data_IF_752253343878
#
_entry.id   IF_752253343878
#
_cell.length_a   1.000
_cell.length_b   1.000
_cell.length_c   1.000
_cell.angle_alpha   90.00
_cell.angle_beta   90.00
_cell.angle_gamma   90.00
#
_symmetry.space_group_name_H-M   'P 1'
#
loop_
_entity.id
_entity.type
_entity.pdbx_description
1 polymer ?
#
# COMPACT_ATOMS: atom_id res chain seq x y z
N UNK A 1 -5.77 -4.29 -17.48
CA UNK A 1 -5.55 -3.31 -18.71
C UNK A 1 -4.34 -3.32 -19.30
N UNK A 2 -3.38 -2.95 -20.08
CA UNK A 2 -2.79 -3.07 -20.77
C UNK A 2 -1.95 -4.49 -20.65
N UNK A 3 -1.51 -3.93 -19.29
CA UNK A 3 -0.71 -5.54 -18.60
C UNK A 3 -1.74 -6.97 -19.19
N UNK A 4 -2.55 -6.79 -19.45
CA UNK A 4 -3.29 -7.96 -20.11
C UNK A 4 -3.22 -8.20 -21.41
N UNK A 5 -3.05 -7.39 -22.23
CA UNK A 5 -2.93 -7.48 -23.63
C UNK A 5 -1.35 -7.25 -24.04
N UNK A 6 -0.19 -7.02 -22.97
CA UNK A 6 1.14 -7.18 -22.95
C UNK A 6 2.12 -7.12 -22.43
N UNK A 7 1.72 -8.64 -21.77
CA UNK A 7 1.98 -9.25 -20.46
C UNK A 7 3.78 -9.13 -20.26
N UNK A 8 4.04 -9.09 -18.74
CA UNK A 8 5.58 -8.84 -18.81
C UNK A 8 5.86 -10.87 -18.71
N UNK A 9 6.27 -10.47 -19.79
CA UNK A 9 7.12 -12.06 -19.63
C UNK A 9 7.98 -12.35 -21.06
N UNK A 10 9.02 -13.00 -20.72
CA UNK A 10 9.93 -12.89 -22.30
C UNK A 10 9.02 -13.44 -23.46
N UNK A 11 9.74 -13.04 -24.12
CA UNK A 11 8.73 -13.89 -25.80
C UNK A 11 9.06 -15.32 -26.07
N UNK A 12 9.76 -15.94 -25.37
CA UNK A 12 9.97 -17.21 -25.02
C UNK A 12 8.71 -17.44 -24.59
N UNK A 13 7.90 -17.34 -23.53
CA UNK A 13 7.54 -17.98 -22.62
C UNK A 13 5.85 -17.52 -22.91
N UNK A 14 6.16 -16.50 -23.52
CA UNK A 14 4.58 -16.04 -24.37
C UNK A 14 3.74 -16.71 -24.98
N UNK A 15 2.16 -17.13 -24.83
CA UNK A 15 1.86 -17.82 -25.76
C UNK A 15 1.96 -16.98 -27.29
N UNK A 16 1.35 -17.68 -28.44
CA UNK A 16 1.56 -17.13 -29.77
C UNK A 16 1.11 -15.64 -30.07
N UNK A 17 -0.48 -15.76 -29.60
CA UNK A 17 -1.71 -14.70 -29.31
C UNK A 17 -0.48 -13.03 -28.39
N UNK A 18 -0.25 -13.65 -27.48
CA UNK A 18 0.34 -12.60 -26.59
C UNK A 18 1.72 -12.53 -27.32
N UNK A 19 2.51 -12.91 -27.82
CA UNK A 19 3.84 -13.07 -28.52
C UNK A 19 3.67 -11.92 -30.19
N UNK A 20 2.55 -12.03 -30.97
CA UNK A 20 1.64 -11.13 -31.50
C UNK A 20 1.38 -9.99 -31.65
N UNK A 21 0.67 -9.72 -30.58
CA UNK A 21 0.19 -8.01 -29.60
C UNK A 21 1.47 -8.02 -29.11
N UNK A 22 2.41 -8.56 -28.31
CA UNK A 22 3.69 -7.44 -27.96
C UNK A 22 4.13 -7.03 -29.49
N UNK A 23 4.33 -7.64 -30.45
CA UNK A 23 5.26 -7.58 -31.74
C UNK A 23 4.51 -6.52 -32.52
N UNK A 24 3.34 -6.87 -32.62
CA UNK A 24 2.46 -5.71 -33.32
C UNK A 24 2.58 -4.20 -32.27
N UNK A 25 2.46 -4.36 -31.60
CA UNK A 25 2.49 -2.77 -31.00
C UNK A 25 3.81 -2.14 -30.66
N UNK A 26 5.01 -3.24 -30.55
CA UNK A 26 6.37 -2.55 -30.34
C UNK A 26 6.30 -1.97 -32.08
N UNK A 27 6.03 -2.86 -33.13
CA UNK A 27 6.19 -2.10 -34.30
C UNK A 27 5.44 -0.73 -34.80
N UNK A 28 4.31 -0.96 -34.26
CA UNK A 28 3.39 -0.06 -34.34
C UNK A 28 3.85 1.58 -33.55
N UNK A 29 4.49 1.42 -32.18
CA UNK A 29 5.21 2.35 -31.45
C UNK A 29 6.20 2.86 -31.87
N UNK A 30 7.19 1.83 -32.85
CA UNK A 30 8.31 2.08 -33.47
C UNK A 30 8.20 3.08 -34.36
N UNK A 31 7.06 3.07 -34.95
CA UNK A 31 7.26 3.43 -36.67
C UNK A 31 7.12 5.34 -37.07
N UNK A 32 7.64 5.23 -37.58
CA UNK A 32 8.44 6.76 -37.72
C UNK A 32 7.00 7.70 -38.05
N UNK A 33 5.77 7.26 -38.79
CA UNK A 33 4.75 7.62 -39.33
C UNK A 33 4.01 7.83 -38.04
N UNK A 34 4.09 7.29 -36.48
CA UNK A 34 3.48 7.13 -36.06
C UNK A 34 4.15 8.10 -34.62
N UNK A 35 5.01 7.77 -34.64
CA UNK A 35 6.35 9.04 -33.55
C UNK A 35 6.20 10.20 -33.68
N UNK A 36 6.04 10.81 -35.55
CA UNK A 36 5.64 12.08 -35.88
C UNK A 36 4.42 12.62 -36.07
N UNK A 37 3.84 11.63 -35.79
CA UNK A 37 2.34 12.18 -36.18
C UNK A 37 1.58 12.42 -35.10
N UNK A 38 0.49 13.20 -34.85
CA UNK A 38 -0.10 13.85 -33.87
C UNK A 38 -0.95 12.89 -32.75
N UNK A 39 -0.82 11.30 -33.57
CA UNK A 39 -1.72 10.59 -32.96
C UNK A 39 -0.74 10.02 -31.25
N UNK A 40 -1.74 9.70 -30.77
CA UNK A 40 -1.44 9.83 -28.67
C UNK A 40 -1.93 8.44 -28.57
N UNK A 41 -1.41 7.12 -28.38
CA UNK A 41 -1.66 6.20 -27.42
C UNK A 41 -1.52 6.18 -25.66
N UNK A 42 -2.69 6.22 -25.14
CA UNK A 42 -2.75 5.88 -23.80
C UNK A 42 -3.03 4.54 -23.38
N UNK A 43 -1.88 4.02 -22.30
CA UNK A 43 -2.02 2.79 -21.74
C UNK A 43 -2.16 2.92 -20.69
N UNK A 44 -3.16 2.23 -20.00
CA UNK A 44 -3.57 2.15 -18.36
C UNK A 44 -2.91 0.66 -17.91
N UNK A 45 -1.92 0.46 -17.00
CA UNK A 45 -1.98 -0.58 -16.02
C UNK A 45 -1.83 -0.65 -14.77
N UNK A 46 -1.57 -1.23 -14.50
CA UNK A 46 -1.54 -0.89 -12.57
C UNK A 46 -0.25 -0.60 -12.65
N UNK A 47 0.80 -0.99 -13.09
CA UNK A 47 2.64 -0.71 -13.07
C UNK A 47 3.27 -1.40 -14.31
N UNK A 48 4.09 0.16 -14.60
CA UNK A 48 4.81 -0.25 -15.61
C UNK A 48 5.42 -1.91 -15.80
N UNK A 49 5.53 -2.64 -14.34
CA UNK A 49 6.56 -3.41 -14.56
C UNK A 49 5.84 -4.79 -15.02
N UNK A 50 4.62 -4.24 -15.31
CA UNK A 50 3.43 -5.01 -15.28
C UNK A 50 3.35 -5.36 -17.12
N UNK A 51 3.46 -4.53 -17.57
CA UNK A 51 3.98 -4.37 -18.87
C UNK A 51 5.42 -5.17 -19.70
N UNK A 52 5.34 -5.78 -20.76
CA UNK A 52 6.25 -6.29 -21.52
C UNK A 52 7.25 -5.54 -21.64
N UNK A 53 8.51 -6.02 -21.75
CA UNK A 53 10.14 -4.87 -21.49
C UNK A 53 10.24 -4.61 -22.87
N UNK A 54 9.56 -4.96 -23.85
CA UNK A 54 10.00 -4.50 -25.42
C UNK A 54 8.89 -2.80 -25.39
N UNK A 55 7.89 -3.06 -24.68
CA UNK A 55 7.23 -1.95 -24.78
C UNK A 55 7.77 -0.98 -23.70
N UNK A 56 7.96 -1.58 -22.44
CA UNK A 56 8.16 -0.48 -21.19
C UNK A 56 9.46 0.14 -21.13
N UNK A 57 10.04 0.15 -22.21
CA UNK A 57 11.68 0.44 -22.85
C UNK A 57 12.00 1.17 -23.70
N UNK A 58 10.18 1.44 -24.65
CA UNK A 58 10.45 1.83 -25.86
C UNK A 58 10.60 3.90 -25.21
N UNK A 59 11.40 4.15 -26.03
CA UNK A 59 12.19 5.88 -25.25
C UNK A 59 11.18 6.72 -25.59
N UNK A 60 10.36 6.50 -26.75
CA UNK A 60 8.87 7.36 -26.60
C UNK A 60 7.71 7.58 -25.74
N UNK A 61 7.82 6.06 -25.01
CA UNK A 61 7.02 5.84 -23.54
C UNK A 61 6.94 6.75 -22.70
N UNK A 62 5.73 7.87 -22.29
CA UNK A 62 6.16 8.37 -21.06
C UNK A 62 5.43 7.97 -19.79
N UNK A 63 5.86 7.57 -18.97
CA UNK A 63 5.77 7.05 -17.43
C UNK A 63 5.16 7.96 -16.91
N UNK A 64 3.63 7.97 -16.80
CA UNK A 64 2.73 9.21 -15.40
C UNK A 64 2.28 8.22 -14.84
N UNK A 65 2.67 7.83 -13.66
CA UNK A 65 2.65 7.63 -12.14
C UNK A 65 1.18 8.05 -11.59
N UNK A 66 0.18 7.42 -11.66
CA UNK A 66 -0.75 8.73 -10.51
C UNK A 66 -0.76 7.55 -9.11
N UNK A 67 -0.11 8.67 -8.10
CA UNK A 67 -0.07 7.82 -6.73
C UNK A 67 -0.85 7.79 -6.23
N UNK A 68 -0.85 6.93 -4.92
CA UNK A 68 -1.96 6.52 -3.82
C UNK A 68 -2.93 8.27 -3.19
N UNK A 69 -3.22 8.51 -2.72
CA UNK A 69 -4.08 9.85 -2.50
C UNK A 69 -3.40 10.10 -1.15
N UNK A 70 -2.90 10.77 -0.85
CA UNK A 70 -1.75 12.12 0.54
C UNK A 70 -2.87 12.10 0.91
N UNK A 71 -2.65 12.26 2.63
CA UNK A 71 -3.99 12.79 3.48
C UNK A 71 -4.70 13.49 3.46
N UNK A 72 -3.96 15.20 2.74
CA UNK A 72 -4.87 16.38 1.95
C UNK A 72 -5.83 16.13 1.01
N UNK A 73 -5.31 15.28 0.14
CA UNK A 73 -6.62 14.82 -0.62
C UNK A 73 -8.00 13.79 -0.30
N UNK A 74 -7.23 12.92 0.90
CA UNK A 74 -7.74 12.05 1.37
C UNK A 74 -9.08 12.93 1.97
N UNK A 75 -8.53 14.05 3.12
CA UNK A 75 -9.39 14.85 3.76
C UNK A 75 -10.16 15.94 3.17
N UNK A 76 -9.80 16.51 1.87
CA UNK A 76 -10.65 17.06 0.59
C UNK A 76 -11.33 15.90 0.58
N UNK A 77 -11.55 14.79 0.28
CA UNK A 77 -12.44 14.22 -0.62
C UNK A 77 -13.27 13.68 0.93
N UNK A 78 -13.26 13.30 1.48
CA UNK A 78 -14.34 13.09 2.87
C UNK A 78 -14.87 14.51 2.98
N UNK A 79 -14.63 15.68 2.80
CA UNK A 79 -15.15 16.73 3.12
C UNK A 79 -15.93 16.85 1.58
N UNK A 80 -15.81 16.55 0.59
CA UNK A 80 -16.52 16.91 -0.94
C UNK A 80 -17.49 15.77 -0.47
N UNK A 81 -17.35 14.69 -0.18
CA UNK A 81 -18.50 13.64 -0.31
C UNK A 81 -19.61 14.03 1.01
N UNK A 82 -19.15 14.74 2.37
CA UNK A 82 -19.91 15.00 3.35
C UNK A 82 -20.73 16.35 2.72
N UNK A 83 -20.26 16.61 1.54
CA UNK A 83 -21.11 18.42 1.62
C UNK A 83 -22.28 17.73 0.25
N UNK A 84 -21.64 17.14 -0.28
CA UNK A 84 -22.11 16.54 -1.93
C UNK A 84 -23.49 15.73 -1.87
N UNK A 85 -24.03 15.89 -0.34
CA UNK A 85 -25.25 14.94 0.35
C UNK A 85 -26.47 15.14 -0.78
N UNK A 86 -27.08 14.65 -1.55
CA UNK A 86 -28.40 14.98 -2.57
C UNK A 86 -29.47 15.16 -1.60
N UNK A 87 -29.41 14.07 -0.39
CA UNK A 87 -30.54 13.25 0.15
C UNK A 87 -30.29 13.89 1.18
N UNK A 88 -29.49 14.35 2.15
CA UNK A 88 -29.85 15.10 3.82
C UNK A 88 -29.17 14.42 4.37
N UNK A 89 -28.69 13.26 4.57
CA UNK A 89 -28.02 12.15 5.32
C UNK A 89 -26.96 12.27 5.22
N UNK A 90 -26.43 13.10 6.79
CA UNK A 90 -25.39 13.38 7.07
C UNK A 90 -23.83 11.87 7.57
N UNK A 91 -23.57 12.10 7.36
CA UNK A 91 -22.62 11.06 7.69
C UNK A 91 -22.30 10.93 8.96
N UNK A 92 -22.47 9.81 9.64
CA UNK A 92 -22.04 10.23 11.43
C UNK A 92 -20.65 9.09 11.72
N UNK A 93 -20.06 9.98 11.98
CA UNK A 93 -18.28 9.44 12.08
C UNK A 93 -18.38 9.48 13.91
N UNK A 94 -17.47 8.28 14.41
CA UNK A 94 -17.03 7.93 15.93
C UNK A 94 -16.04 9.92 15.89
N UNK A 95 -15.42 10.50 14.88
CA UNK A 95 -14.59 11.17 15.38
C UNK A 95 -14.81 12.27 14.39
N UNK A 96 -13.16 12.94 14.30
CA UNK A 96 -13.24 13.93 12.97
C UNK A 96 -13.43 13.22 11.62
N UNK A 97 -13.55 14.29 10.64
CA UNK A 97 -12.97 13.92 9.33
C UNK A 97 -11.53 14.06 9.33
N UNK A 98 -10.77 14.66 10.31
CA UNK A 98 -9.02 14.26 10.11
C UNK A 98 -8.85 13.20 10.67
N UNK A 99 -9.52 13.13 11.59
CA UNK A 99 -9.01 11.19 12.40
C UNK A 99 -9.80 10.38 11.14
N UNK A 100 -10.44 10.77 10.93
CA UNK A 100 -11.02 9.66 9.80
C UNK A 100 -9.67 9.24 8.03
N UNK A 101 -9.64 10.73 7.50
CA UNK A 101 -7.78 10.76 6.82
C UNK A 101 -7.19 9.76 7.48
N UNK A 102 -6.65 10.33 8.63
CA UNK A 102 -5.25 9.57 9.14
C UNK A 102 -5.35 8.11 8.57
N UNK A 103 -6.42 7.25 9.59
CA UNK A 103 -7.13 5.79 9.90
C UNK A 103 -7.01 5.47 8.20
N UNK A 104 -7.34 6.55 7.18
CA UNK A 104 -8.20 5.69 5.76
C UNK A 104 -6.72 5.53 5.10
N UNK A 105 -5.03 5.95 5.81
CA UNK A 105 -4.00 5.90 4.71
C UNK A 105 -3.99 4.78 4.42
N UNK A 106 -3.40 4.69 2.82
CA UNK A 106 -3.13 3.47 2.16
C UNK A 106 -4.78 3.40 1.08
N UNK A 107 -5.61 3.31 1.40
CA UNK A 107 -6.84 3.13 0.81
C UNK A 107 -6.76 4.19 -0.54
N UNK A 108 -7.22 3.82 -1.80
CA UNK A 108 -7.54 4.56 -2.85
C UNK A 108 -9.15 5.42 -2.82
N UNK A 109 -9.18 6.39 -3.08
CA UNK A 109 -10.28 7.02 -3.10
C UNK A 109 -11.26 6.37 -3.35
N UNK A 110 -11.59 5.41 -4.63
CA UNK A 110 -12.55 4.41 -4.99
C UNK A 110 -13.05 3.65 -3.32
N UNK A 111 -11.85 3.10 -2.93
CA UNK A 111 -11.74 2.55 -1.65
C UNK A 111 -12.93 3.53 -0.72
N UNK A 112 -12.11 4.40 -0.61
CA UNK A 112 -12.57 5.02 0.65
C UNK A 112 -13.86 5.98 0.35
N UNK A 113 -14.52 5.83 -0.91
CA UNK A 113 -15.59 6.59 -1.88
C UNK A 113 -17.11 5.23 -1.17
N UNK A 114 -16.12 3.77 -0.99
CA UNK A 114 -17.24 2.82 -0.56
C UNK A 114 -17.85 2.07 0.50
N UNK A 115 -16.70 2.89 1.32
CA UNK A 115 -16.15 2.55 2.64
C UNK A 115 -17.77 3.91 3.07
N UNK A 116 -17.32 5.48 2.73
CA UNK A 116 -18.16 6.23 2.85
C UNK A 116 -19.51 6.20 2.25
N UNK A 117 -19.97 5.19 1.26
CA UNK A 117 -21.26 5.08 0.75
C UNK A 117 -22.09 3.59 1.50
N UNK A 118 -20.87 2.84 2.29
CA UNK A 118 -21.85 1.80 2.89
C UNK A 118 -22.48 2.41 4.26
N UNK A 119 -21.50 3.33 4.63
CA UNK A 119 -21.82 4.50 6.38
C UNK A 119 -22.93 4.68 6.00
N UNK A 120 -23.37 5.40 4.51
CA UNK A 120 -24.52 6.53 4.51
C UNK A 120 -25.22 5.01 3.88
N UNK A 121 -25.65 4.25 3.77
CA UNK A 121 -26.65 3.39 3.37
C UNK A 121 -27.23 2.69 4.76
N UNK A 122 -26.10 2.30 5.70
CA UNK A 122 -26.63 1.30 6.77
C UNK A 122 -26.91 2.24 7.67
N UNK A 123 -27.05 3.56 7.71
CA UNK A 123 -27.83 4.20 8.49
C UNK A 123 -27.03 4.16 10.52
N UNK A 124 -25.46 3.25 10.04
CA UNK A 124 -25.16 3.16 11.20
C UNK A 124 -24.04 4.69 11.66
N UNK A 125 -23.58 4.62 12.65
CA UNK A 125 -22.42 5.53 12.86
C UNK A 125 -20.94 4.53 12.56
N UNK A 126 -20.06 5.13 11.76
CA UNK A 126 -18.91 4.73 11.33
C UNK A 126 -18.34 4.79 12.73
N UNK A 127 -17.22 2.63 13.31
CA UNK A 127 -16.85 3.04 14.21
C UNK A 127 -14.96 3.27 13.73
N UNK A 128 -14.43 2.90 14.47
CA UNK A 128 -12.95 3.21 14.55
C UNK A 128 -12.40 1.69 13.91
N UNK A 129 -13.02 0.74 14.12
CA UNK A 129 -12.71 -0.46 14.71
C UNK A 129 -13.01 -0.87 12.53
N UNK A 130 -14.27 -0.87 12.44
CA UNK A 130 -14.93 -0.48 11.28
C UNK A 130 -13.68 -0.05 10.05
N UNK A 131 -13.76 0.83 10.48
CA UNK A 131 -12.71 1.46 9.36
C UNK A 131 -10.88 1.07 9.43
N UNK A 132 -10.39 0.52 10.63
CA UNK A 132 -9.08 -0.29 10.96
C UNK A 132 -9.17 -1.50 9.82
N UNK A 133 -10.53 -2.29 10.33
CA UNK A 133 -10.63 -3.67 9.75
C UNK A 133 -10.75 -2.99 7.90
N UNK A 134 -11.37 -2.43 7.81
CA UNK A 134 -11.63 -1.89 5.60
C UNK A 134 -10.44 -1.89 5.24
N UNK A 135 -9.21 -1.12 5.98
CA UNK A 135 -7.90 -0.41 5.88
C UNK A 135 -6.94 -2.03 5.55
N UNK A 136 -7.23 -2.57 6.36
CA UNK A 136 -6.47 -4.01 6.60
C UNK A 136 -6.97 -4.83 4.92
N UNK A 137 -8.03 -4.46 5.03
CA UNK A 137 -8.74 -5.69 4.26
C UNK A 137 -8.38 -5.82 2.59
N UNK A 138 -8.52 -4.28 2.35
CA UNK A 138 -7.72 -3.51 1.34
C UNK A 138 -6.29 -3.74 1.39
N UNK A 139 -5.40 -3.90 2.13
CA UNK A 139 -4.20 -3.95 2.04
C UNK A 139 -3.87 -5.23 2.01
N UNK A 140 -4.63 -6.32 2.84
CA UNK A 140 -4.27 -7.46 1.95
C UNK A 140 -4.63 -7.75 0.85
N UNK A 141 -5.79 -7.54 -0.01
CA UNK A 141 -6.16 -7.73 -0.88
C UNK A 141 -5.28 -7.32 -2.07
N UNK A 142 -4.36 -6.14 -1.93
CA UNK A 142 -3.48 -5.59 -2.32
C UNK A 142 -2.17 -6.54 -2.74
N UNK A 143 -1.76 -6.73 -1.25
CA UNK A 143 -0.61 -7.47 -1.34
C UNK A 143 -0.48 -8.98 -1.49
N UNK A 144 -1.64 -9.53 -1.44
CA UNK A 144 -2.11 -11.21 -0.94
C UNK A 144 -2.47 -11.17 0.70
N UNK A 145 -2.71 -12.22 0.69
CA UNK A 145 -3.40 -12.30 2.29
C UNK A 145 -2.03 -13.45 2.70
N UNK A 146 -1.49 -14.24 1.86
CA UNK A 146 -0.16 -14.79 1.91
C UNK A 146 1.07 -13.93 2.23
N UNK A 147 1.15 -12.81 1.95
CA UNK A 147 2.12 -12.29 1.73
C UNK A 147 2.25 -11.16 3.10
N UNK A 148 1.39 -10.57 3.73
CA UNK A 148 1.06 -9.54 4.75
C UNK A 148 -0.08 -9.88 5.92
N UNK A 149 0.85 -10.01 7.40
CA UNK A 149 -0.16 -10.18 8.16
C UNK A 149 -0.16 -9.15 9.42
N UNK A 150 -1.70 -8.68 9.42
CA UNK A 150 -1.72 -7.00 10.46
C UNK A 150 -1.79 -8.31 11.94
N UNK A 151 -1.08 -7.60 12.89
CA UNK A 151 -1.19 -8.04 13.77
C UNK A 151 -1.73 -6.81 15.39
N UNK A 152 -2.38 -7.07 16.05
CA UNK A 152 -2.45 -5.87 16.98
C UNK A 152 -2.05 -6.51 18.28
N UNK A 153 -1.09 -6.16 18.88
CA UNK A 153 -0.21 -6.20 20.14
C UNK A 153 -0.54 -6.53 21.30
N UNK A 154 -1.01 -7.41 22.06
CA UNK A 154 -1.65 -7.69 23.07
C UNK A 154 -1.05 -7.59 24.12
N UNK A 155 0.44 -6.92 24.15
CA UNK A 155 1.01 -7.01 25.23
C UNK A 155 2.04 -6.05 25.52
N UNK A 156 2.22 -5.95 26.50
CA UNK A 156 3.08 -4.34 26.91
C UNK A 156 4.78 -4.73 27.31
N UNK A 157 5.75 -3.09 27.25
CA UNK A 157 6.80 -3.58 28.00
C UNK A 157 7.06 -4.37 28.96
N UNK A 158 5.59 -4.34 30.08
CA UNK A 158 5.36 -4.76 31.25
C UNK A 158 5.87 -5.82 31.17
N UNK A 159 5.07 -6.71 29.98
CA UNK A 159 4.56 -8.07 30.06
C UNK A 159 6.17 -8.86 29.89
N UNK A 160 7.55 -8.20 29.11
CA UNK A 160 8.28 -8.85 28.99
C UNK A 160 9.13 -8.70 30.06
N UNK A 161 9.26 -10.27 30.48
CA UNK A 161 10.20 -10.70 32.02
C UNK A 161 11.53 -11.06 31.59
N UNK A 162 12.47 -9.89 32.52
CA UNK A 162 13.42 -9.83 32.57
C UNK A 162 14.17 -9.01 31.84
N UNK A 163 15.19 -9.07 30.85
CA UNK A 163 15.94 -7.96 30.32
C UNK A 163 15.78 -6.75 30.21
N UNK A 164 15.95 -5.88 32.08
CA UNK A 164 15.71 -4.42 32.29
C UNK A 164 17.01 -3.52 31.83
N UNK A 165 17.46 -3.72 31.46
CA UNK A 165 18.70 -3.29 30.35
C UNK A 165 18.51 -3.04 29.74
N UNK A 166 17.86 -3.68 28.57
CA UNK A 166 17.48 -3.52 27.10
C UNK A 166 15.59 -2.80 27.49
N UNK A 167 14.85 -3.15 28.93
CA UNK A 167 13.63 -1.96 28.78
C UNK A 167 14.22 -1.01 29.20
N UNK A 168 14.90 -0.30 29.59
CA UNK A 168 15.44 0.81 29.89
C UNK A 168 15.89 1.42 28.62
N UNK A 169 16.53 0.55 27.94
CA UNK A 169 17.34 1.07 26.71
C UNK A 169 15.78 1.08 25.49
N UNK A 170 14.75 0.93 25.44
CA UNK A 170 14.13 0.88 24.68
C UNK A 170 12.96 1.95 25.10
N UNK A 171 12.52 2.64 26.05
CA UNK A 171 12.02 3.61 27.05
C UNK A 171 12.51 4.46 26.93
N UNK A 172 13.51 4.88 26.58
CA UNK A 172 14.43 5.85 27.20
C UNK A 172 14.95 6.50 25.87
N UNK A 173 15.43 5.25 24.80
CA UNK A 173 16.20 5.99 23.82
C UNK A 173 15.18 5.68 22.78
N UNK A 174 14.83 4.48 22.18
CA UNK A 174 14.00 3.95 21.19
C UNK A 174 12.28 4.67 20.93
N UNK A 175 11.51 4.24 21.80
CA UNK A 175 10.22 4.78 21.49
C UNK A 175 10.06 6.42 21.46
N UNK A 176 10.94 7.34 22.35
CA UNK A 176 10.75 8.78 22.13
C UNK A 176 11.06 9.00 20.76
N UNK A 177 11.82 8.24 19.85
CA UNK A 177 12.63 8.79 18.66
C UNK A 177 12.01 8.27 17.96
N UNK A 178 10.62 7.34 17.84
CA UNK A 178 9.65 6.99 16.51
C UNK A 178 8.84 8.10 16.49
N UNK A 179 8.61 8.25 15.68
CA UNK A 179 7.28 9.48 15.10
C UNK A 179 8.07 10.93 15.34
N UNK A 180 9.25 11.01 15.30
CA UNK A 180 10.05 12.62 15.92
C UNK A 180 9.72 13.14 14.19
N UNK A 181 9.47 13.87 13.89
CA UNK A 181 9.82 15.15 12.75
C UNK A 181 10.90 15.65 12.94
N UNK A 182 12.18 15.49 13.46
CA UNK A 182 13.34 15.56 13.97
C UNK A 182 14.39 14.67 12.78
N UNK A 183 15.56 15.49 12.30
CA UNK A 183 16.50 14.88 11.96
C UNK A 183 17.17 13.70 12.88
N UNK A 184 16.65 13.24 14.53
CA UNK A 184 16.88 12.48 15.63
C UNK A 184 16.06 11.30 15.30
N UNK A 185 15.26 11.30 14.58
CA UNK A 185 13.81 10.12 14.06
C UNK A 185 14.50 9.05 13.84
N UNK A 186 14.25 8.06 14.23
CA UNK A 186 15.06 6.81 14.03
C UNK A 186 13.85 6.15 12.70
N UNK A 187 14.81 5.65 11.60
CA UNK A 187 13.91 5.62 10.30
C UNK A 187 13.74 3.71 10.09
N UNK A 188 14.08 3.13 11.03
CA UNK A 188 14.01 1.65 11.71
C UNK A 188 14.99 1.27 12.70
N UNK A 189 14.40 -0.11 12.74
CA UNK A 189 15.51 -0.95 14.03
C UNK A 189 15.88 -2.41 13.27
N UNK A 190 16.97 -2.95 13.35
CA UNK A 190 17.09 -4.46 13.98
C UNK A 190 17.58 -4.88 15.06
N UNK A 191 16.89 -5.87 15.26
CA UNK A 191 17.13 -7.15 16.70
C UNK A 191 17.18 -8.29 16.15
N UNK A 192 18.67 -8.50 16.60
CA UNK A 192 19.59 -9.44 16.46
C UNK A 192 19.55 -10.97 17.99
N UNK A 193 19.76 -11.73 17.05
CA UNK A 193 19.58 -12.80 18.85
C UNK A 193 18.76 -13.83 18.08
N UNK A 194 19.52 -15.16 19.11
CA UNK A 194 19.10 -16.52 18.96
C UNK A 194 17.70 -16.81 18.13
N UNK A 195 17.25 -18.10 17.81
CA UNK A 195 15.73 -18.43 17.65
C UNK A 195 15.35 -18.96 19.43
N UNK A 196 13.91 -18.24 19.30
CA UNK A 196 13.48 -18.42 20.43
C UNK A 196 13.68 -17.53 21.19
N UNK A 197 14.72 -16.08 21.04
CA UNK A 197 14.90 -15.32 22.38
C UNK A 197 13.93 -14.39 22.63
N UNK A 198 12.94 -14.32 22.22
CA UNK A 198 11.60 -13.50 21.81
C UNK A 198 11.72 -12.38 21.55
N UNK A 199 12.46 -12.32 20.36
CA UNK A 199 12.52 -10.80 19.49
C UNK A 199 11.20 -10.09 19.03
N UNK A 200 10.26 -11.15 18.20
CA UNK A 200 9.14 -10.76 17.63
C UNK A 200 8.09 -10.11 19.18
N UNK A 201 8.23 -10.57 20.21
CA UNK A 201 7.36 -10.79 21.82
C UNK A 201 7.84 -8.97 21.85
N UNK A 202 9.60 -8.52 22.30
CA UNK A 202 9.70 -7.45 22.02
C UNK A 202 9.29 -6.83 21.42
N UNK A 203 9.23 -6.41 20.17
CA UNK A 203 9.17 -5.58 18.98
C UNK A 203 7.43 -5.32 18.65
N UNK A 204 6.98 -6.44 18.63
CA UNK A 204 5.34 -6.25 19.81
C UNK A 204 4.78 -5.23 20.61
N UNK A 205 5.66 -5.60 21.83
CA UNK A 205 5.56 -4.84 23.21
C UNK A 205 6.11 -3.19 22.45
N UNK A 206 6.98 -2.98 21.49
CA UNK A 206 7.10 -1.52 21.59
C UNK A 206 6.47 -1.23 20.43
N UNK A 207 5.81 -1.90 20.03
CA UNK A 207 4.98 -1.49 19.22
C UNK A 207 3.70 -1.00 19.90
N UNK A 208 3.21 -1.51 20.81
CA UNK A 208 2.21 -1.39 21.94
C UNK A 208 2.31 -0.23 22.31
N UNK A 209 3.44 0.05 22.86
CA UNK A 209 3.87 0.89 23.90
C UNK A 209 3.34 2.26 22.78
N UNK A 210 3.65 2.27 21.43
CA UNK A 210 3.43 3.09 20.29
C UNK A 210 2.00 3.14 19.63
N UNK A 211 1.26 2.40 20.05
CA UNK A 211 -0.34 2.41 19.72
C UNK A 211 -0.41 2.06 18.39
N UNK A 212 0.55 1.16 18.14
CA UNK A 212 1.01 0.89 16.42
C UNK A 212 0.74 -0.28 15.82
N UNK A 213 0.03 -0.73 15.24
CA UNK A 213 -0.14 -2.04 14.19
C UNK A 213 1.31 -2.40 13.73
N UNK A 214 1.17 -3.77 13.67
CA UNK A 214 2.17 -4.27 13.34
C UNK A 214 2.29 -4.98 12.32
N UNK A 215 2.36 -5.09 10.65
CA UNK A 215 2.42 -5.60 9.76
C UNK A 215 3.65 -6.40 9.52
N UNK A 216 3.26 -7.59 9.75
CA UNK A 216 4.24 -8.56 9.13
C UNK A 216 4.79 -8.87 7.92
N UNK A 217 5.23 -8.94 7.44
CA UNK A 217 5.95 -9.26 5.90
C UNK A 217 5.81 -11.03 5.92
N UNK A 218 5.45 -11.81 5.72
CA UNK A 218 5.38 -13.61 5.26
C UNK A 218 6.74 -14.03 4.13
N UNK A 219 6.16 -14.32 3.23
CA UNK A 219 6.53 -14.91 2.04
C UNK A 219 6.29 -13.98 0.88
N UNK A 220 7.76 -13.18 0.64
CA UNK A 220 8.17 -12.46 -0.37
C UNK A 220 8.41 -13.77 -1.96
N UNK A 221 9.24 -14.14 -1.48
CA UNK A 221 9.68 -15.61 -2.31
C UNK A 221 8.62 -16.08 -3.38
N UNK A 222 8.08 -15.53 -4.49
CA UNK A 222 7.45 -16.23 -5.16
C UNK A 222 8.16 -17.61 -5.95
N UNK A 223 7.10 -18.62 -5.97
CA UNK A 223 7.74 -19.68 -6.34
C UNK A 223 8.22 -19.73 -8.80
N UNK A 224 7.34 -18.25 -8.51
CA UNK A 224 7.94 -17.96 -10.23
C UNK A 224 8.47 -16.78 -10.82
N UNK A 225 9.92 -17.04 -11.17
CA UNK A 225 10.43 -15.47 -11.51
C UNK A 225 9.80 -14.65 -12.07
N UNK A 226 10.21 -13.40 -11.29
CA UNK A 226 9.54 -12.23 -11.67
C UNK A 226 8.74 -11.18 -10.51
N UNK A 227 7.45 -12.45 -9.95
CA UNK A 227 6.80 -12.38 -9.19
C UNK A 227 7.26 -11.54 -7.91
N UNK A 228 8.32 -12.02 -7.16
CA UNK A 228 9.02 -11.44 -6.21
C UNK A 228 9.17 -9.58 -6.48
N UNK A 229 9.48 -9.34 -7.28
CA UNK A 229 9.60 -7.70 -7.90
C UNK A 229 8.04 -7.33 -7.69
N UNK A 230 7.23 -7.52 -8.42
CA UNK A 230 5.91 -6.95 -8.44
C UNK A 230 5.45 -6.90 -7.13
N UNK A 231 5.65 -7.96 -6.01
CA UNK A 231 5.51 -8.00 -5.31
C UNK A 231 6.34 -6.68 -3.97
N UNK A 232 7.40 -7.08 -4.27
CA UNK A 232 8.02 -5.68 -3.26
C UNK A 232 7.91 -4.23 -4.02
N UNK A 233 7.44 -4.17 -5.24
CA UNK A 233 6.84 -2.61 -5.90
C UNK A 233 5.39 -2.48 -5.47
N UNK A 234 4.37 -3.53 -5.35
CA UNK A 234 3.14 -3.58 -4.19
C UNK A 234 3.54 -2.85 -3.08
N UNK A 235 4.25 -3.47 -2.35
CA UNK A 235 4.55 -3.40 -1.01
C UNK A 235 5.26 -1.97 -0.72
N UNK A 236 6.38 -1.39 -1.69
CA UNK A 236 6.64 -0.03 -1.46
C UNK A 236 5.92 1.04 -1.66
N UNK A 237 4.60 0.55 -2.61
CA UNK A 237 3.19 1.55 -2.61
C UNK A 237 2.52 1.58 -1.95
N UNK A 238 2.01 0.47 -1.03
CA UNK A 238 1.38 0.37 0.10
C UNK A 238 2.38 0.84 1.04
N UNK A 239 3.13 1.06 1.60
CA UNK A 239 3.81 1.49 2.55
C UNK A 239 4.36 3.34 2.05
N UNK A 240 4.35 3.66 0.93
CA UNK A 240 4.10 5.29 1.03
C UNK A 240 3.26 5.53 1.21
N UNK A 241 1.81 4.87 0.92
CA UNK A 241 1.04 4.98 0.94
C UNK A 241 0.17 5.27 2.41
N UNK A 242 1.12 4.51 3.40
CA UNK A 242 0.89 4.65 4.68
C UNK A 242 1.49 5.48 5.54
N UNK A 243 2.72 5.95 4.85
CA UNK A 243 3.44 7.25 5.51
C UNK A 243 2.85 8.49 5.27
#
# INVERSE_FOLDING_TARGET
GADMLLPDAPITSLNDMDRQRVSICHDWFSDLGFVNGDDSVVMIAESRSQLNQRIARLPQLIDVEVPSPDFDTRKHFISWFSRNDTKGRKIQLWGTQTELAELTAGLSLHALMQLLKGVRHGRAKLSQEEVVDKVEDFIKSQLGEEVVEFKKPGHSLNDVIGFSRLKSFLDKEVIPRFGMDSGEALPGAAIGGPIGAGKTFIFEAVASELDMVVLVIKNLRSKYYGETDVIFERLRRVLMALS
#
